data_IF_520506346620
#
_entry.id   IF_520506346620
#
_cell.length_a   1.000
_cell.length_b   1.000
_cell.length_c   1.000
_cell.angle_alpha   90.00
_cell.angle_beta   90.00
_cell.angle_gamma   90.00
#
_symmetry.space_group_name_H-M   'P 1'
#
loop_
_entity.id
_entity.type
_entity.pdbx_description
1 polymer ?
#
# COMPACT_ATOMS: atom_id res chain seq x y z
N UNK A 1 -16.18 63.21 -40.89
CA UNK A 1 -15.47 63.32 -39.02
C UNK A 1 -13.92 62.73 -39.42
N UNK A 2 -13.54 63.22 -40.37
CA UNK A 2 -12.25 63.27 -39.34
C UNK A 2 -11.75 62.56 -38.77
N UNK A 3 -10.73 61.69 -39.40
CA UNK A 3 -9.78 61.35 -38.52
C UNK A 3 -8.45 61.98 -37.85
N UNK A 4 -7.39 61.96 -37.31
CA UNK A 4 -6.72 61.15 -36.63
C UNK A 4 -6.06 60.50 -35.37
N UNK A 5 -5.14 59.45 -35.55
CA UNK A 5 -3.85 59.33 -34.74
C UNK A 5 -3.11 59.86 -33.24
N UNK A 6 -2.55 59.18 -32.94
CA UNK A 6 -1.82 57.85 -32.24
C UNK A 6 -1.09 58.13 -31.07
N UNK A 7 -0.31 56.63 -30.91
CA UNK A 7 0.64 56.28 -29.43
C UNK A 7 0.89 57.24 -28.23
N UNK A 8 1.61 56.32 -27.40
CA UNK A 8 2.12 55.63 -27.82
C UNK A 8 2.43 55.08 -25.24
N UNK A 9 2.91 54.78 -25.42
CA UNK A 9 2.54 53.43 -23.47
C UNK A 9 2.72 51.92 -23.35
N UNK A 10 4.02 51.75 -23.87
CA UNK A 10 4.39 49.99 -22.99
C UNK A 10 3.86 49.55 -21.84
N UNK A 11 4.16 48.01 -22.25
CA UNK A 11 4.19 46.54 -21.34
C UNK A 11 2.95 45.72 -21.32
N UNK A 12 2.77 44.54 -21.69
CA UNK A 12 4.42 43.43 -21.66
C UNK A 12 4.05 42.20 -22.42
N UNK A 13 5.20 41.96 -23.54
CA UNK A 13 4.80 40.72 -23.71
C UNK A 13 4.56 39.28 -22.95
N UNK A 14 4.01 38.32 -23.02
CA UNK A 14 4.66 36.97 -23.11
C UNK A 14 3.90 35.71 -23.50
N UNK A 15 4.33 35.48 -24.81
CA UNK A 15 4.05 34.09 -25.48
C UNK A 15 4.19 32.90 -24.06
N UNK A 16 3.63 31.96 -24.14
CA UNK A 16 3.79 30.63 -23.86
C UNK A 16 2.76 29.78 -23.87
N UNK A 17 2.33 28.49 -24.69
CA UNK A 17 2.44 26.96 -24.58
C UNK A 17 3.00 26.72 -23.50
N UNK A 18 1.95 26.21 -22.68
CA UNK A 18 2.44 24.85 -21.53
C UNK A 18 3.10 23.81 -21.67
N UNK A 19 4.20 23.19 -21.17
CA UNK A 19 5.08 22.68 -21.72
C UNK A 19 5.12 21.20 -21.20
N UNK A 20 5.56 20.24 -22.07
CA UNK A 20 6.08 19.07 -21.86
C UNK A 20 7.02 18.70 -20.46
N UNK A 21 6.81 17.15 -20.03
CA UNK A 21 7.39 16.48 -19.12
C UNK A 21 9.41 16.70 -19.54
N UNK A 22 9.61 17.23 -18.47
CA UNK A 22 11.20 16.62 -18.06
C UNK A 22 11.51 16.78 -16.91
N UNK A 23 11.28 15.58 -16.15
CA UNK A 23 11.93 15.63 -15.03
C UNK A 23 13.72 14.90 -15.09
N UNK A 24 14.85 16.20 -15.28
CA UNK A 24 15.76 15.79 -15.04
C UNK A 24 16.41 17.32 -14.85
N UNK A 25 17.45 16.60 -13.68
CA UNK A 25 18.54 17.91 -13.25
C UNK A 25 18.73 19.59 -12.87
N UNK A 26 17.79 19.64 -11.71
CA UNK A 26 18.34 21.27 -10.81
C UNK A 26 19.99 21.24 -10.98
N UNK A 27 20.35 22.20 -11.48
CA UNK A 27 21.56 22.72 -11.54
C UNK A 27 22.14 23.23 -9.99
N UNK A 28 23.48 22.33 -9.54
CA UNK A 28 23.84 22.30 -8.56
C UNK A 28 24.28 23.97 -8.02
N UNK A 29 23.30 24.78 -7.30
CA UNK A 29 23.33 25.94 -6.09
C UNK A 29 24.33 25.78 -5.54
N UNK A 30 26.00 26.56 -5.24
CA UNK A 30 27.13 25.80 -4.21
C UNK A 30 26.19 27.16 -2.97
N UNK A 31 24.95 27.74 -3.31
CA UNK A 31 24.55 29.02 -2.22
C UNK A 31 23.74 28.41 -1.31
N UNK A 32 22.74 27.23 -1.57
CA UNK A 32 21.77 26.35 -1.00
C UNK A 32 22.78 25.27 -0.04
N UNK A 33 23.55 25.50 1.08
CA UNK A 33 23.76 24.40 1.54
C UNK A 33 22.44 23.67 2.27
N UNK A 34 22.15 22.86 2.19
CA UNK A 34 21.48 21.95 2.90
C UNK A 34 19.93 21.78 2.31
N UNK A 35 19.62 22.02 0.70
CA UNK A 35 18.84 20.85 0.46
C UNK A 35 19.00 19.60 -0.05
N UNK A 36 18.98 18.27 1.49
CA UNK A 36 19.17 16.94 0.90
C UNK A 36 17.60 16.88 0.11
N UNK A 37 17.75 16.17 -1.10
CA UNK A 37 16.64 15.76 -1.36
C UNK A 37 15.41 15.17 -0.44
N UNK A 38 14.60 15.71 -0.47
CA UNK A 38 13.36 15.13 0.05
C UNK A 38 12.96 14.16 -0.50
N UNK A 39 12.51 12.67 -0.21
CA UNK A 39 11.65 12.01 -0.94
C UNK A 39 10.59 11.91 -1.00
N UNK A 40 10.25 11.46 -2.13
CA UNK A 40 8.88 11.71 -2.98
C UNK A 40 7.75 11.53 -2.38
N UNK A 41 7.93 9.73 -1.41
CA UNK A 41 7.06 9.75 -0.42
C UNK A 41 8.21 8.80 0.47
N UNK A 42 7.25 8.70 2.01
CA UNK A 42 8.14 7.33 2.90
C UNK A 42 6.96 6.48 3.63
N UNK A 43 7.57 5.51 3.68
CA UNK A 43 6.88 4.32 4.60
C UNK A 43 7.45 4.03 5.40
N UNK A 44 6.72 3.51 7.00
CA UNK A 44 7.78 3.43 7.97
C UNK A 44 6.62 1.84 8.07
N UNK A 45 7.34 0.38 8.47
CA UNK A 45 6.58 -0.78 8.44
C UNK A 45 5.93 -0.63 10.36
N UNK A 46 6.38 0.67 11.24
CA UNK A 46 5.33 0.87 12.52
C UNK A 46 4.87 1.37 11.68
N UNK A 47 4.52 2.05 10.62
CA UNK A 47 3.19 3.17 10.42
C UNK A 47 2.25 2.34 9.89
N UNK A 48 2.19 1.45 8.74
CA UNK A 48 1.59 0.96 8.29
C UNK A 48 1.28 -0.36 9.82
N UNK A 49 1.73 -1.15 10.45
CA UNK A 49 1.42 -1.48 11.59
C UNK A 49 0.60 -0.37 12.37
N UNK A 50 0.72 0.10 12.80
CA UNK A 50 -0.01 1.28 13.59
C UNK A 50 -1.40 1.52 13.01
N UNK A 51 -1.26 2.20 11.99
CA UNK A 51 -2.73 2.14 11.18
C UNK A 51 -3.44 0.69 10.95
N UNK A 52 -2.91 -0.22 10.91
CA UNK A 52 -3.60 -1.72 10.74
C UNK A 52 -4.16 -1.63 12.27
N UNK A 53 -3.03 -1.72 13.20
CA UNK A 53 -3.76 -2.01 14.83
C UNK A 53 -4.90 -1.12 15.15
N UNK A 54 -5.08 0.39 14.65
CA UNK A 54 -6.29 1.42 14.82
C UNK A 54 -7.25 0.96 14.41
N UNK A 55 -7.03 0.58 13.00
CA UNK A 55 -8.18 0.18 12.29
C UNK A 55 -9.21 -0.84 12.88
N UNK A 56 -8.38 -1.59 13.36
CA UNK A 56 -8.92 -3.29 14.20
C UNK A 56 -9.33 -2.76 15.64
N UNK A 57 -8.53 -1.50 16.77
CA UNK A 57 -9.19 -0.76 17.78
C UNK A 57 -10.46 -0.41 17.23
N UNK A 58 -10.61 0.10 16.14
CA UNK A 58 -11.87 0.88 15.38
C UNK A 58 -13.03 -0.03 15.27
N UNK A 59 -12.73 -1.70 15.06
CA UNK A 59 -13.50 -3.01 15.12
C UNK A 59 -14.27 -3.35 16.70
N UNK A 60 -13.10 -3.19 17.30
CA UNK A 60 -12.86 -3.86 18.68
C UNK A 60 -14.12 -2.91 19.28
N UNK A 61 -13.70 -1.78 19.77
CA UNK A 61 -14.38 -0.87 20.20
C UNK A 61 -16.08 -0.82 19.54
N UNK A 62 -16.45 -1.15 18.21
CA UNK A 62 -17.61 -1.19 17.66
C UNK A 62 -18.67 -2.58 17.91
N UNK A 63 -17.88 -3.49 17.98
CA UNK A 63 -18.24 -4.51 17.99
C UNK A 63 -19.33 -4.90 19.01
N UNK A 64 -20.82 -5.43 18.76
CA UNK A 64 -21.82 -5.63 19.13
C UNK A 64 -22.42 -6.83 19.16
N UNK A 65 -23.18 -7.37 20.71
CA UNK A 65 -23.21 -9.06 20.55
C UNK A 65 -24.33 -8.90 21.66
N UNK A 66 -25.56 -9.44 21.28
CA UNK A 66 -26.34 -9.99 21.87
C UNK A 66 -26.66 -11.42 21.84
N UNK A 67 -27.97 -11.91 21.95
CA UNK A 67 -28.03 -13.40 22.22
C UNK A 67 -28.64 -14.06 21.34
N UNK A 68 -28.49 -13.52 19.77
CA UNK A 68 -29.09 -14.05 18.66
C UNK A 68 -28.04 -13.10 17.77
N UNK A 69 -27.12 -12.26 17.66
CA UNK A 69 -26.73 -11.45 17.12
C UNK A 69 -24.92 -11.30 17.82
N UNK A 70 -23.62 -11.12 16.87
CA UNK A 70 -22.65 -10.87 16.90
C UNK A 70 -21.64 -10.16 15.88
N UNK A 71 -21.75 -8.89 16.37
CA UNK A 71 -20.23 -8.24 15.16
C UNK A 71 -20.54 -6.97 14.88
N UNK A 72 -21.17 -6.27 13.45
CA UNK A 72 -21.14 -5.47 13.16
C UNK A 72 -21.89 -4.86 12.15
N UNK A 73 -22.83 -4.01 11.73
CA UNK A 73 -23.30 -3.40 10.65
C UNK A 73 -22.44 -2.70 9.90
N UNK A 74 -23.66 -2.15 8.99
CA UNK A 74 -22.46 -1.27 7.60
C UNK A 74 -21.68 -0.13 7.94
N UNK A 75 -22.84 1.02 9.38
CA UNK A 75 -22.44 1.51 10.20
C UNK A 75 -21.90 1.09 11.59
N UNK A 76 -20.73 1.25 12.03
CA UNK A 76 -20.28 0.77 13.14
C UNK A 76 -21.14 1.29 14.25
N UNK A 77 -21.86 2.11 14.36
CA UNK A 77 -22.37 2.90 15.35
C UNK A 77 -23.99 1.82 15.98
N UNK A 78 -24.75 1.28 14.48
CA UNK A 78 -25.61 0.78 14.93
C UNK A 78 -25.39 -0.33 15.43
N UNK A 79 -26.54 -0.62 16.66
CA UNK A 79 -26.62 -1.62 17.73
C UNK A 79 -26.80 -2.92 17.16
N UNK A 80 -27.30 -3.32 16.08
CA UNK A 80 -27.73 -4.36 15.70
C UNK A 80 -26.68 -5.13 14.34
N UNK A 81 -25.85 -6.13 15.13
CA UNK A 81 -25.01 -6.88 13.65
C UNK A 81 -25.97 -7.26 12.98
N UNK A 82 -24.95 -7.43 11.22
CA UNK A 82 -25.42 -8.01 9.94
C UNK A 82 -24.88 -9.05 9.46
N UNK A 83 -25.00 -10.01 9.06
CA UNK A 83 -24.15 -10.85 8.84
C UNK A 83 -22.84 -10.61 7.43
N UNK A 84 -23.17 -9.80 6.22
CA UNK A 84 -22.43 -9.40 5.66
C UNK A 84 -21.17 -8.39 6.36
N UNK A 85 -21.41 -7.41 7.23
CA UNK A 85 -20.35 -6.45 7.98
C UNK A 85 -20.13 -7.31 8.64
N UNK A 86 -20.12 -8.72 9.74
CA UNK A 86 -19.90 -9.81 10.72
C UNK A 86 -18.73 -10.03 10.05
N UNK A 87 -19.10 -10.67 8.63
CA UNK A 87 -18.44 -11.33 7.87
C UNK A 87 -17.36 -10.88 7.50
N UNK A 88 -16.88 -9.57 6.87
CA UNK A 88 -16.18 -8.45 6.57
C UNK A 88 -15.15 -8.17 7.76
N UNK A 89 -15.91 -7.99 8.88
CA UNK A 89 -15.19 -7.59 9.96
C UNK A 89 -14.17 -9.12 10.39
N UNK A 90 -14.59 -10.16 10.71
CA UNK A 90 -14.25 -11.15 10.41
C UNK A 90 -12.66 -11.17 9.58
N UNK A 91 -12.90 -11.38 8.02
CA UNK A 91 -12.06 -11.37 7.35
C UNK A 91 -11.08 -10.28 7.25
N UNK A 92 -11.41 -8.97 8.12
CA UNK A 92 -10.61 -8.20 7.96
C UNK A 92 -9.28 -8.40 9.01
N UNK A 93 -9.58 -8.73 10.46
CA UNK A 93 -8.99 -9.34 11.05
C UNK A 93 -7.55 -10.44 10.57
N UNK A 94 -8.41 -11.57 9.68
CA UNK A 94 -7.58 -12.23 9.02
C UNK A 94 -6.33 -11.81 8.06
N UNK A 95 -6.83 -10.82 6.71
CA UNK A 95 -6.26 -10.21 6.57
C UNK A 95 -4.56 -8.86 7.30
N UNK A 96 -5.09 -8.83 8.44
CA UNK A 96 -4.22 -7.96 9.58
C UNK A 96 -3.37 -9.27 10.08
N UNK A 97 -3.43 -10.29 9.95
CA UNK A 97 -2.80 -11.80 10.25
C UNK A 97 -3.04 -11.72 11.82
N UNK A 98 -3.97 -10.92 12.50
CA UNK A 98 -4.86 -11.25 13.84
C UNK A 98 -6.08 -12.03 14.51
N UNK A 99 -5.38 -12.32 15.25
CA UNK A 99 -7.28 -13.08 15.62
C UNK A 99 -8.17 -12.14 16.42
N UNK A 100 -8.99 -12.08 16.29
CA UNK A 100 -9.91 -10.87 17.05
C UNK A 100 -10.89 -12.52 18.47
N UNK A 101 -10.71 -11.49 19.72
CA UNK A 101 -10.78 -12.08 20.91
C UNK A 101 -12.22 -12.82 20.92
N UNK A 102 -13.20 -12.62 20.23
CA UNK A 102 -14.54 -12.82 20.52
C UNK A 102 -15.10 -13.30 18.93
N UNK A 103 -14.07 -13.99 18.26
CA UNK A 103 -14.05 -14.79 16.81
C UNK A 103 -15.77 -16.02 16.80
N UNK A 104 -15.37 -17.00 18.00
CA UNK A 104 -16.55 -17.61 18.45
C UNK A 104 -18.09 -17.50 18.48
N UNK A 105 -17.89 -16.09 18.65
CA UNK A 105 -19.61 -15.65 18.62
C UNK A 105 -19.69 -15.40 17.35
N UNK A 106 -18.79 -14.64 17.01
CA UNK A 106 -19.00 -14.20 14.95
C UNK A 106 -19.24 -15.81 14.07
N UNK A 107 -19.21 -16.52 14.57
CA UNK A 107 -19.08 -17.94 13.41
C UNK A 107 -20.11 -18.55 14.14
N UNK A 108 -20.67 -18.54 15.50
CA UNK A 108 -22.04 -19.07 15.98
C UNK A 108 -22.75 -18.17 14.98
N UNK A 109 -23.00 -16.76 15.18
CA UNK A 109 -23.65 -16.23 14.43
C UNK A 109 -24.05 -16.18 13.61
N UNK A 110 -22.89 -16.56 12.15
CA UNK A 110 -22.88 -16.78 10.84
C UNK A 110 -23.89 -18.24 10.55
N UNK A 111 -23.19 -19.03 11.60
CA UNK A 111 -23.78 -20.19 11.50
C UNK A 111 -25.23 -20.63 11.70
N UNK A 112 -25.98 -19.88 12.86
CA UNK A 112 -27.19 -19.97 13.24
C UNK A 112 -28.11 -19.37 12.02
N UNK A 113 -27.58 -17.87 11.47
CA UNK A 113 -28.44 -17.80 10.38
C UNK A 113 -27.80 -18.00 9.00
N UNK A 114 -27.55 -18.73 8.82
CA UNK A 114 -27.50 -19.61 7.53
C UNK A 114 -29.00 -20.25 7.12
N UNK A 115 -29.82 -19.61 5.81
CA UNK A 115 -30.63 -20.39 5.49
C UNK A 115 -30.57 -21.95 5.23
N UNK A 116 -31.51 -22.19 6.10
CA UNK A 116 -31.95 -23.84 6.25
C UNK A 116 -33.31 -24.23 5.07
N UNK A 117 -34.45 -23.78 5.09
CA UNK A 117 -35.37 -23.72 4.67
C UNK A 117 -35.88 -22.42 3.47
N UNK A 118 -36.64 -22.47 2.30
CA UNK A 118 -37.04 -24.05 1.71
C UNK A 118 -35.34 -24.58 1.29
N UNK A 119 -35.50 -25.44 0.62
CA UNK A 119 -34.11 -26.36 0.32
C UNK A 119 -33.62 -26.07 -1.08
N UNK A 120 -34.29 -24.86 -2.17
CA UNK A 120 -33.85 -24.66 -3.20
C UNK A 120 -33.09 -23.23 -2.89
N UNK A 121 -33.14 -22.83 -1.48
CA UNK A 121 -32.32 -21.62 -0.90
C UNK A 121 -31.32 -21.71 0.12
N UNK A 122 -31.41 -23.43 0.68
CA UNK A 122 -30.34 -23.70 1.65
C UNK A 122 -29.11 -23.29 1.29
N UNK A 123 -27.65 -22.93 2.49
CA UNK A 123 -27.00 -23.15 2.75
C UNK A 123 -26.22 -21.59 2.40
N UNK A 124 -27.38 -20.74 2.14
CA UNK A 124 -27.16 -19.19 1.40
C UNK A 124 -27.40 -18.23 3.10
N UNK A 125 -26.99 -17.34 2.43
CA UNK A 125 -27.13 -15.86 3.45
C UNK A 125 -27.73 -14.70 3.20
N UNK A 126 -28.81 -14.67 3.99
CA UNK A 126 -29.55 -13.90 3.67
C UNK A 126 -29.24 -12.18 4.41
N UNK A 127 -29.54 -10.83 3.93
CA UNK A 127 -29.28 -9.80 4.90
C UNK A 127 -30.85 -9.20 5.38
N UNK A 128 -30.50 -8.00 6.37
CA UNK A 128 -32.04 -7.32 6.71
C UNK A 128 -32.69 -7.00 5.36
N UNK A 129 -32.30 -5.93 4.41
CA UNK A 129 -33.02 -6.07 2.87
C UNK A 129 -33.56 -6.72 2.27
N UNK A 130 -33.31 -8.00 2.63
CA UNK A 130 -33.58 -9.22 1.44
C UNK A 130 -34.67 -10.30 1.55
N UNK A 131 -35.49 -10.24 2.66
CA UNK A 131 -36.46 -10.57 3.62
C UNK A 131 -36.21 -12.22 3.32
N UNK A 132 -34.88 -12.32 4.25
CA UNK A 132 -34.51 -14.10 4.16
C UNK A 132 -34.44 -14.55 3.06
N UNK A 133 -34.28 -13.95 1.67
CA UNK A 133 -34.01 -14.22 0.40
C UNK A 133 -32.47 -14.21 0.52
N UNK A 134 -31.72 -15.58 0.54
CA UNK A 134 -29.99 -15.22 0.25
C UNK A 134 -29.28 -14.63 -0.85
N UNK A 135 -28.17 -14.38 -0.74
CA UNK A 135 -27.72 -13.34 -1.95
C UNK A 135 -26.21 -14.18 -1.89
N UNK A 136 -25.93 -13.90 -3.03
CA UNK A 136 -24.48 -14.18 -3.77
C UNK A 136 -23.24 -13.59 -2.16
N UNK A 137 -23.58 -12.31 -2.32
CA UNK A 137 -22.23 -11.21 -2.08
C UNK A 137 -22.60 -11.35 -0.70
N UNK A 138 -23.60 -11.43 0.14
CA UNK A 138 -23.46 -11.88 1.52
C UNK A 138 -22.66 -13.17 1.69
N UNK A 139 -23.18 -14.49 0.91
CA UNK A 139 -22.91 -15.71 0.90
C UNK A 139 -21.22 -15.82 0.46
N UNK A 140 -20.93 -15.21 -0.04
CA UNK A 140 -19.41 -15.22 -0.74
C UNK A 140 -18.65 -14.41 0.53
N UNK A 141 -19.06 -13.43 1.34
CA UNK A 141 -18.48 -12.89 2.22
C UNK A 141 -18.36 -13.79 3.74
N UNK A 142 -19.32 -14.26 3.74
CA UNK A 142 -19.54 -15.28 4.70
C UNK A 142 -18.64 -16.89 4.37
N UNK A 143 -18.23 -17.57 3.03
CA UNK A 143 -17.57 -18.15 2.70
C UNK A 143 -16.27 -17.87 2.87
N UNK A 144 -15.92 -16.65 2.67
CA UNK A 144 -14.39 -16.30 2.82
C UNK A 144 -14.67 -16.04 4.34
N UNK A 145 -14.97 -15.28 5.06
CA UNK A 145 -14.74 -14.92 7.01
C UNK A 145 -14.40 -16.80 7.47
N UNK A 146 -15.22 -17.82 6.70
CA UNK A 146 -15.13 -18.89 7.70
C UNK A 146 -13.85 -19.95 6.55
N UNK A 147 -13.40 -19.43 5.49
CA UNK A 147 -12.26 -19.60 5.36
C UNK A 147 -11.48 -19.85 5.47
N UNK A 148 -10.38 -20.99 6.55
CA UNK A 148 -9.02 -20.21 6.94
C UNK A 148 -8.15 -20.50 6.45
N UNK A 149 -6.90 -19.97 6.07
CA UNK A 149 -5.82 -20.59 6.32
C UNK A 149 -5.10 -20.53 7.23
N UNK A 150 -5.12 -21.32 7.63
CA UNK A 150 -4.35 -21.76 9.19
C UNK A 150 -4.51 -21.93 9.97
N UNK A 151 -5.67 -21.68 10.47
CA UNK A 151 -6.46 -21.54 11.74
C UNK A 151 -7.25 -22.61 12.24
N UNK A 152 -6.93 -23.85 11.11
CA UNK A 152 -7.79 -25.00 11.99
C UNK A 152 -9.11 -25.79 12.58
N UNK A 153 -9.51 -24.47 12.99
CA UNK A 153 -11.15 -24.41 13.46
C UNK A 153 -12.53 -24.33 12.52
N UNK A 154 -12.34 -24.17 11.09
CA UNK A 154 -13.21 -23.92 10.55
C UNK A 154 -13.62 -24.66 8.95
N UNK A 155 -12.21 -25.38 8.46
CA UNK A 155 -11.60 -25.76 7.06
C UNK A 155 -12.50 -27.16 7.00
N UNK A 156 -14.00 -27.30 7.73
CA UNK A 156 -14.46 -28.56 7.86
C UNK A 156 -16.61 -28.50 8.03
N UNK A 157 -16.42 -27.50 8.88
CA UNK A 157 -18.36 -27.23 8.99
C UNK A 157 -18.88 -27.38 8.32
N UNK A 158 -19.83 -27.69 8.61
CA UNK A 158 -21.10 -28.30 7.10
C UNK A 158 -21.87 -26.60 6.83
N UNK A 159 -21.86 -25.67 7.58
CA UNK A 159 -21.73 -24.39 6.71
C UNK A 159 -21.03 -24.15 6.12
N UNK A 160 -19.88 -24.31 5.94
CA UNK A 160 -19.02 -23.74 4.44
C UNK A 160 -19.09 -24.55 3.28
N UNK A 161 -19.59 -25.95 3.67
CA UNK A 161 -19.66 -26.82 2.59
C UNK A 161 -20.91 -26.32 2.10
N UNK A 162 -21.99 -26.57 3.11
CA UNK A 162 -23.86 -25.84 2.10
C UNK A 162 -23.35 -24.14 1.58
N UNK A 163 -22.80 -23.47 1.87
CA UNK A 163 -22.05 -22.14 1.33
C UNK A 163 -21.90 -22.21 0.31
N UNK A 164 -20.35 -23.19 -0.16
CA UNK A 164 -20.07 -23.28 -1.21
C UNK A 164 -21.08 -23.97 -2.14
N UNK A 165 -21.92 -25.14 -1.90
CA UNK A 165 -22.72 -25.68 -2.48
C UNK A 165 -23.28 -24.41 -3.07
N UNK A 166 -24.42 -23.65 -2.06
CA UNK A 166 -24.88 -22.87 -2.68
C UNK A 166 -24.45 -21.70 -4.05
N UNK A 167 -23.36 -21.08 -3.73
CA UNK A 167 -22.48 -20.84 -4.40
C UNK A 167 -22.27 -21.11 -5.40
N UNK A 168 -21.64 -22.72 -5.79
CA UNK A 168 -22.13 -24.12 -7.09
C UNK A 168 -23.35 -23.78 -8.21
N UNK A 169 -24.30 -23.88 -7.10
CA UNK A 169 -25.42 -24.07 -7.70
C UNK A 169 -26.70 -22.72 -8.06
N UNK A 170 -25.31 -21.73 -7.76
CA UNK A 170 -26.50 -20.39 -8.54
C UNK A 170 -25.54 -19.77 -9.41
N UNK A 171 -24.07 -20.41 -9.54
CA UNK A 171 -23.63 -20.24 -10.90
C UNK A 171 -24.68 -19.84 -11.96
N UNK A 172 -24.63 -18.63 -12.45
CA UNK A 172 -25.22 -18.97 -13.92
C UNK A 172 -24.99 -19.64 -15.27
N UNK A 173 -25.49 -19.95 -16.37
CA UNK A 173 -25.67 -20.71 -17.16
C UNK A 173 -24.47 -19.70 -18.40
N UNK A 174 -24.01 -18.41 -18.30
CA UNK A 174 -23.16 -17.65 -18.77
C UNK A 174 -21.75 -17.89 -18.01
N UNK A 175 -22.00 -18.69 -16.93
CA UNK A 175 -20.35 -19.21 -16.37
C UNK A 175 -20.11 -17.59 -14.77
N UNK A 176 -20.83 -16.42 -15.07
CA UNK A 176 -20.90 -15.81 -13.68
C UNK A 176 -22.22 -15.67 -12.70
N UNK A 177 -21.87 -14.78 -12.30
CA UNK A 177 -22.85 -14.30 -11.02
C UNK A 177 -23.71 -13.35 -10.60
N UNK A 178 -24.74 -12.90 -10.17
CA UNK A 178 -25.25 -11.64 -9.90
C UNK A 178 -25.81 -12.10 -8.47
N UNK A 179 -26.79 -10.53 -7.75
CA UNK A 179 -27.35 -10.77 -6.71
C UNK A 179 -27.96 -12.27 -6.36
N UNK A 180 -28.83 -12.87 -7.40
CA UNK A 180 -29.66 -13.66 -7.15
C UNK A 180 -29.33 -14.56 -8.88
N UNK A 181 -29.33 -16.01 -8.91
CA UNK A 181 -29.03 -16.83 -10.24
C UNK A 181 -30.57 -16.45 -11.25
N UNK A 182 -29.81 -16.74 -12.31
CA UNK A 182 -30.33 -16.55 -13.47
C UNK A 182 -30.31 -14.61 -13.93
N UNK A 183 -30.36 -14.14 -13.12
CA UNK A 183 -29.93 -12.33 -13.20
C UNK A 183 -28.78 -12.23 -14.29
N UNK A 184 -28.35 -10.84 -14.89
CA UNK A 184 -27.30 -10.29 -15.31
C UNK A 184 -25.93 -11.07 -14.62
N UNK A 185 -25.01 -11.72 -14.96
CA UNK A 185 -23.92 -11.71 -14.32
C UNK A 185 -23.19 -10.77 -14.52
N UNK A 186 -22.67 -10.16 -13.04
CA UNK A 186 -21.53 -8.87 -12.93
C UNK A 186 -20.36 -9.07 -12.27
N UNK A 187 -19.49 -8.45 -13.14
CA UNK A 187 -17.78 -8.14 -12.53
C UNK A 187 -17.66 -8.72 -10.77
N UNK A 188 -18.56 -7.70 -10.30
CA UNK A 188 -17.90 -7.66 -8.82
C UNK A 188 -18.29 -8.96 -8.09
N UNK A 189 -19.72 -9.44 -8.41
CA UNK A 189 -20.00 -10.62 -8.01
C UNK A 189 -19.21 -11.75 -8.49
N UNK A 190 -18.62 -11.67 -9.73
CA UNK A 190 -18.53 -13.17 -10.33
C UNK A 190 -17.00 -13.03 -9.35
N UNK A 191 -16.25 -12.04 -9.62
CA UNK A 191 -14.59 -12.16 -9.11
C UNK A 191 -14.84 -12.37 -7.33
N UNK A 192 -15.64 -11.58 -6.61
CA UNK A 192 -15.78 -11.81 -5.51
C UNK A 192 -16.61 -13.20 -5.15
N UNK A 193 -17.23 -13.94 -5.79
CA UNK A 193 -17.66 -15.92 -5.53
C UNK A 193 -15.97 -16.35 -5.79
N UNK A 194 -15.38 -15.85 -7.23
CA UNK A 194 -14.35 -16.62 -7.31
C UNK A 194 -13.22 -16.80 -6.09
N UNK A 195 -12.96 -15.42 -5.71
CA UNK A 195 -12.01 -15.01 -4.52
C UNK A 195 -12.75 -16.21 -3.43
N UNK A 196 -13.80 -16.09 -3.40
CA UNK A 196 -14.20 -16.70 -2.63
C UNK A 196 -13.82 -18.76 -2.53
N UNK A 197 -14.44 -18.85 -3.45
CA UNK A 197 -13.83 -20.35 -3.58
C UNK A 197 -12.48 -20.62 -3.71
N UNK A 198 -11.66 -19.58 -4.49
CA UNK A 198 -10.35 -19.80 -4.56
C UNK A 198 -9.74 -20.31 -2.97
N UNK A 199 -10.26 -18.81 -1.84
CA UNK A 199 -9.92 -19.07 -0.59
C UNK A 199 -10.56 -20.11 0.55
N UNK A 200 -11.11 -20.94 -0.49
CA UNK A 200 -11.84 -22.21 0.30
C UNK A 200 -11.80 -23.67 -0.17
N UNK A 201 -11.18 -23.44 -0.87
CA UNK A 201 -10.81 -24.69 -2.01
C UNK A 201 -12.04 -25.65 -2.60
N UNK A 202 -13.17 -24.57 -2.92
CA UNK A 202 -14.35 -25.34 -3.44
C UNK A 202 -14.14 -25.62 -4.76
N UNK A 203 -15.23 -25.82 -5.61
CA UNK A 203 -15.02 -26.98 -6.79
C UNK A 203 -14.16 -26.56 -8.01
N UNK A 204 -12.75 -26.75 -8.51
CA UNK A 204 -12.14 -26.57 -10.04
C UNK A 204 -12.98 -25.93 -11.16
N UNK A 205 -13.88 -27.02 -11.29
CA UNK A 205 -14.96 -26.44 -12.52
C UNK A 205 -15.43 -25.22 -12.49
N UNK A 206 -16.13 -24.70 -11.27
CA UNK A 206 -16.66 -24.04 -11.18
C UNK A 206 -16.09 -22.43 -11.20
N UNK A 207 -15.18 -22.65 -10.54
CA UNK A 207 -13.82 -21.02 -10.62
C UNK A 207 -13.28 -21.33 -12.15
N UNK A 208 -12.99 -22.18 -12.66
CA UNK A 208 -12.63 -22.16 -13.93
C UNK A 208 -13.98 -21.62 -15.06
N UNK A 209 -14.79 -21.53 -14.93
CA UNK A 209 -16.23 -21.25 -15.48
C UNK A 209 -16.20 -19.39 -14.84
N UNK A 210 -15.69 -19.42 -13.71
CA UNK A 210 -15.49 -17.73 -13.53
C UNK A 210 -14.65 -17.53 -14.18
N UNK A 211 -13.23 -18.26 -14.25
CA UNK A 211 -12.52 -17.42 -15.06
C UNK A 211 -12.51 -17.14 -16.22
N UNK A 212 -13.18 -18.52 -17.18
CA UNK A 212 -13.36 -18.15 -18.67
C UNK A 212 -14.49 -16.88 -18.70
N UNK A 213 -15.86 -16.53 -17.89
CA UNK A 213 -16.40 -15.85 -18.04
C UNK A 213 -16.20 -14.64 -17.67
N UNK A 214 -14.79 -14.13 -16.59
CA UNK A 214 -14.16 -12.66 -16.31
C UNK A 214 -13.22 -12.48 -17.38
N UNK A 215 -12.51 -13.12 -18.06
CA UNK A 215 -11.61 -13.30 -19.23
C UNK A 215 -12.54 -12.83 -20.47
N UNK A 216 -13.80 -13.45 -20.53
CA UNK A 216 -14.42 -12.95 -21.89
C UNK A 216 -14.79 -11.97 -21.61
N UNK A 217 -15.52 -11.32 -20.17
CA UNK A 217 -15.91 -9.97 -19.73
C UNK A 217 -15.17 -8.73 -19.68
N UNK A 218 -13.86 -8.76 -20.54
CA UNK A 218 -13.20 -8.12 -20.44
C UNK A 218 -13.43 -7.11 -21.68
N UNK A 219 -13.21 -5.68 -21.48
CA UNK A 219 -13.47 -4.81 -22.48
C UNK A 219 -12.63 -4.74 -24.15
N UNK A 220 -13.64 -5.02 -25.22
CA UNK A 220 -12.49 -5.14 -26.40
C UNK A 220 -11.77 -4.15 -26.78
N UNK A 221 -11.71 -2.75 -25.90
CA UNK A 221 -11.44 -1.75 -25.98
C UNK A 221 -10.25 -1.15 -25.44
N UNK A 222 -9.96 -2.02 -24.29
CA UNK A 222 -8.97 -1.51 -22.60
C UNK A 222 -9.01 -2.83 -22.02
N UNK A 223 -7.81 -3.07 -21.76
CA UNK A 223 -7.24 -4.21 -20.91
C UNK A 223 -7.88 -4.04 -19.44
N UNK A 224 -9.03 -4.02 -19.37
CA UNK A 224 -9.89 -3.27 -18.35
C UNK A 224 -11.90 -3.80 -18.51
N UNK A 225 -12.02 -3.47 -16.78
CA UNK A 225 -13.65 -4.35 -16.83
C UNK A 225 -14.57 -3.12 -16.04
N UNK A 226 -15.63 -3.34 -17.10
CA UNK A 226 -16.56 -2.18 -16.75
C UNK A 226 -17.62 -3.41 -15.39
N UNK A 227 -18.74 -3.09 -14.87
CA UNK A 227 -19.81 -3.74 -13.72
C UNK A 227 -20.33 -5.00 -14.79
N UNK A 228 -20.50 -4.36 -16.17
CA UNK A 228 -21.18 -5.25 -16.96
C UNK A 228 -20.18 -5.93 -18.83
N UNK A 229 -20.11 -6.96 -19.13
CA UNK A 229 -19.62 -6.93 -19.96
C UNK A 229 -20.57 -6.26 -21.15
N UNK A 230 -19.59 -5.35 -22.10
CA UNK A 230 -19.63 -4.04 -23.33
C UNK A 230 -19.83 -2.87 -22.37
N UNK A 231 -19.38 -2.63 -21.04
CA UNK A 231 -19.98 -0.73 -20.64
C UNK A 231 -18.22 -0.79 -19.90
N UNK A 232 -18.39 0.42 -19.63
CA UNK A 232 -17.56 1.25 -19.99
C UNK A 232 -16.42 0.78 -18.59
N UNK A 233 -15.18 0.79 -18.67
CA UNK A 233 -14.21 0.04 -17.41
C UNK A 233 -14.35 1.14 -16.05
N UNK A 234 -14.27 0.53 -15.06
CA UNK A 234 -14.46 1.28 -13.90
C UNK A 234 -12.90 0.83 -13.09
N UNK A 235 -12.15 1.26 -12.06
CA UNK A 235 -11.25 1.28 -11.46
C UNK A 235 -11.56 -0.18 -10.60
N UNK A 236 -12.50 0.53 -9.90
CA UNK A 236 -13.12 -0.74 -9.43
C UNK A 236 -13.48 -2.22 -9.80
N UNK A 237 -14.07 -2.53 -10.86
CA UNK A 237 -14.46 -3.61 -11.53
C UNK A 237 -13.37 -4.04 -11.96
N UNK A 238 -12.09 -3.26 -12.73
CA UNK A 238 -10.68 -3.57 -13.22
C UNK A 238 -9.80 -4.04 -11.96
N UNK A 239 -10.00 -3.96 -10.82
CA UNK A 239 -9.20 -4.07 -9.37
C UNK A 239 -9.80 -5.67 -8.75
N UNK A 240 -11.20 -5.32 -8.69
CA UNK A 240 -11.26 -7.01 -8.17
C UNK A 240 -11.47 -8.08 -9.57
N UNK A 241 -11.58 -7.63 -10.91
CA UNK A 241 -11.03 -8.87 -12.10
C UNK A 241 -10.03 -9.21 -11.54
N UNK A 242 -8.47 -8.31 -11.86
CA UNK A 242 -7.45 -8.55 -11.98
C UNK A 242 -7.30 -9.08 -10.17
N UNK A 243 -7.39 -8.76 -9.30
CA UNK A 243 -7.43 -9.07 -8.50
C UNK A 243 -7.67 -10.90 -8.04
N UNK A 244 -8.79 -11.27 -8.74
CA UNK A 244 -9.12 -12.74 -8.83
C UNK A 244 -8.58 -13.57 -9.66
N UNK A 245 -8.41 -12.64 -10.73
CA UNK A 245 -7.24 -13.66 -11.97
C UNK A 245 -6.17 -14.17 -11.60
N UNK A 246 -5.27 -13.00 -11.02
CA UNK A 246 -3.93 -12.96 -10.64
C UNK A 246 -3.52 -14.03 -9.46
N UNK A 247 -4.38 -14.43 -9.05
CA UNK A 247 -4.21 -15.61 -7.61
C UNK A 247 -4.13 -16.55 -8.04
N UNK A 248 -4.78 -17.00 -9.87
CA UNK A 248 -4.94 -18.67 -10.56
C UNK A 248 -3.56 -18.19 -11.21
N UNK A 249 -2.21 -19.04 -11.17
CA UNK A 249 -1.63 -19.24 -12.25
C UNK A 249 -1.73 -19.67 -13.44
N UNK A 250 -1.11 -18.59 -14.29
CA UNK A 250 -1.41 -18.83 -15.97
C UNK A 250 -3.34 -18.54 -16.40
N UNK A 251 -3.54 -17.76 -15.82
CA UNK A 251 -4.98 -17.39 -15.85
C UNK A 251 -5.02 -16.42 -16.84
N UNK A 252 -4.24 -15.23 -17.00
CA UNK A 252 -3.56 -14.05 -17.20
C UNK A 252 -2.68 -13.97 -18.01
N UNK A 253 -1.93 -13.90 -19.40
CA UNK A 253 -0.92 -13.60 -19.86
C UNK A 253 0.21 -13.11 -18.75
N UNK A 254 1.38 -12.88 -19.11
CA UNK A 254 2.06 -11.85 -18.03
C UNK A 254 1.97 -10.71 -18.94
N UNK A 255 1.93 -10.17 -19.90
CA UNK A 255 1.02 -9.02 -21.03
C UNK A 255 -0.27 -8.51 -20.39
N UNK A 256 -1.23 -9.34 -20.39
CA UNK A 256 -1.84 -8.81 -19.92
C UNK A 256 -2.17 -8.57 -18.64
N UNK A 257 -1.58 -8.91 -17.38
CA UNK A 257 -1.51 -8.66 -16.18
C UNK A 257 -0.90 -7.48 -16.64
N UNK A 258 0.67 -7.23 -16.95
CA UNK A 258 1.06 -5.76 -17.09
C UNK A 258 0.21 -5.18 -17.87
N UNK A 259 -0.55 -4.76 -18.53
CA UNK A 259 -1.58 -3.70 -19.61
C UNK A 259 -2.66 -3.41 -18.69
N UNK A 260 -2.92 -4.05 -17.75
CA UNK A 260 -4.02 -4.10 -17.11
C UNK A 260 -3.65 -3.46 -15.60
N UNK A 261 -2.50 -3.86 -15.36
CA UNK A 261 -2.24 -2.90 -13.90
C UNK A 261 -1.61 -1.75 -14.35
N UNK A 262 -0.56 -1.35 -15.67
CA UNK A 262 -0.79 0.19 -16.24
C UNK A 262 -1.93 0.53 -16.35
N UNK A 263 -3.11 0.53 -17.16
CA UNK A 263 -4.18 0.82 -16.88
C UNK A 263 -4.46 1.37 -15.62
N UNK A 264 -4.24 0.54 -14.31
CA UNK A 264 -4.35 0.43 -13.34
C UNK A 264 -3.89 1.89 -12.66
N UNK A 265 -2.24 1.66 -12.67
CA UNK A 265 -1.38 3.00 -12.72
C UNK A 265 -2.11 4.15 -12.91
N UNK A 266 -2.12 4.06 -14.49
CA UNK A 266 -2.68 5.19 -14.95
C UNK A 266 -3.85 6.04 -14.46
N UNK A 267 -4.57 5.07 -13.73
CA UNK A 267 -5.76 6.04 -12.53
C UNK A 267 -5.74 5.97 -11.81
N UNK A 268 -4.93 5.21 -10.81
CA UNK A 268 -4.51 5.25 -9.50
C UNK A 268 -4.05 7.11 -8.98
N UNK A 269 -4.99 7.67 -8.54
CA UNK A 269 -4.85 8.94 -7.76
C UNK A 269 -4.41 8.74 -6.70
N UNK A 270 -3.02 8.76 -6.04
CA UNK A 270 -2.62 8.79 -4.56
C UNK A 270 -3.63 9.99 -3.61
N UNK A 271 -4.17 9.52 -3.22
CA UNK A 271 -5.32 10.44 -2.13
C UNK A 271 -6.63 10.60 -2.20
N UNK A 272 -7.01 10.05 -3.50
CA UNK A 272 -8.09 9.64 -4.14
C UNK A 272 -8.92 8.14 -3.86
N UNK A 273 -8.94 8.02 -2.68
CA UNK A 273 -9.84 6.75 -2.21
C UNK A 273 -10.90 5.81 -3.04
N UNK A 274 -11.80 7.25 -3.62
CA UNK A 274 -12.59 6.04 -4.21
C UNK A 274 -12.69 7.00 -5.58
N UNK A 275 -13.49 6.30 -6.57
CA UNK A 275 -14.01 6.30 -7.72
C UNK A 275 -14.84 7.19 -7.81
N UNK A 276 -15.01 8.51 -8.05
CA UNK A 276 -16.16 8.90 -8.54
C UNK A 276 -17.80 8.13 -9.36
N UNK A 277 -17.36 7.43 -10.09
CA UNK A 277 -18.02 6.86 -10.98
C UNK A 277 -18.79 5.76 -10.28
N UNK A 278 -17.35 5.12 -9.67
CA UNK A 278 -18.32 3.66 -8.81
C UNK A 278 -17.88 3.67 -7.55
N UNK A 279 -18.01 4.75 -6.54
CA UNK A 279 -17.81 4.95 -5.08
C UNK A 279 -19.65 4.18 -4.78
N UNK A 280 -20.75 4.59 -5.12
CA UNK A 280 -21.66 3.30 -5.12
C UNK A 280 -22.24 2.72 -6.07
N UNK A 281 -22.20 1.36 -6.18
CA UNK A 281 -22.82 0.43 -7.47
C UNK A 281 -24.33 0.41 -6.70
N UNK A 282 -25.63 1.28 -7.70
CA UNK A 282 -26.78 1.22 -7.62
C UNK A 282 -27.22 0.47 -8.56
N UNK A 283 -28.39 -0.65 -8.14
CA UNK A 283 -28.99 -1.42 -9.21
C UNK A 283 -30.12 -1.91 -8.11
N UNK A 284 -31.31 -1.91 -9.44
CA UNK A 284 -32.43 -2.81 -8.70
C UNK A 284 -32.03 -4.41 -8.91
N UNK A 285 -32.44 -4.97 -8.07
CA UNK A 285 -32.65 -6.55 -7.69
C UNK A 285 -33.87 -6.81 -7.53
N UNK A 286 -34.55 -7.65 -8.35
CA UNK A 286 -35.51 -8.40 -8.72
C UNK A 286 -35.94 -9.36 -7.39
N UNK A 287 -36.81 -9.85 -7.04
CA UNK A 287 -36.71 -10.84 -6.03
C UNK A 287 -36.95 -11.65 -6.69
N UNK A 288 -36.66 -13.37 -6.59
CA UNK A 288 -36.78 -14.86 -7.37
C UNK A 288 -38.30 -14.91 -7.25
N UNK A 289 -38.87 -14.72 -6.55
CA UNK A 289 -40.32 -14.87 -6.38
C UNK A 289 -41.32 -14.34 -7.58
N UNK A 290 -40.69 -13.26 -8.01
CA UNK A 290 -41.72 -12.32 -9.41
C UNK A 290 -43.01 -11.81 -8.37
N UNK A 291 -42.93 -11.34 -7.69
CA UNK A 291 -44.32 -10.91 -6.95
C UNK A 291 -44.42 -9.32 -7.53
N UNK A 292 -45.27 -8.64 -8.13
CA UNK A 292 -44.97 -7.30 -8.99
C UNK A 292 -44.32 -6.11 -8.32
N UNK A 293 -43.68 -6.11 -6.99
CA UNK A 293 -42.94 -4.92 -6.71
C UNK A 293 -42.26 -5.26 -5.59
N UNK A 294 -41.51 -6.49 -5.65
CA UNK A 294 -40.32 -6.40 -4.81
C UNK A 294 -38.83 -6.20 -5.65
N UNK A 295 -38.34 -4.80 -5.16
CA UNK A 295 -37.08 -4.94 -6.07
C UNK A 295 -36.67 -4.70 -4.30
N UNK A 296 -34.88 -5.02 -4.14
CA UNK A 296 -34.46 -4.13 -3.42
C UNK A 296 -33.11 -3.25 -4.03
N UNK A 297 -33.17 -1.76 -3.27
CA UNK A 297 -31.73 -1.46 -3.75
C UNK A 297 -30.71 -2.05 -3.67
N UNK A 298 -29.68 -2.27 -3.98
CA UNK A 298 -28.38 -2.96 -3.24
C UNK A 298 -27.42 -1.33 -4.08
N UNK A 299 -26.83 -1.10 -2.58
CA UNK A 299 -25.89 0.21 -3.01
C UNK A 299 -24.89 -0.25 -2.03
N UNK A 300 -23.51 -0.57 -2.47
CA UNK A 300 -21.92 -0.70 -1.83
C UNK A 300 -21.51 0.16 -2.11
N UNK A 301 -20.93 0.91 -0.64
CA UNK A 301 -19.84 1.86 -1.01
C UNK A 301 -18.38 0.82 -1.49
N UNK A 302 -17.57 1.96 -2.22
CA UNK A 302 -16.53 0.74 -2.69
C UNK A 302 -15.52 2.05 -2.99
N UNK A 303 -14.12 1.78 -2.16
CA UNK A 303 -13.26 2.50 -2.17
C UNK A 303 -12.04 1.14 -3.40
N UNK A 304 -11.96 2.17 -4.49
CA UNK A 304 -11.36 1.47 -5.74
C UNK A 304 -9.76 1.61 -5.61
N UNK A 305 -9.29 3.02 -5.09
CA UNK A 305 -8.06 2.99 -4.95
C UNK A 305 -7.31 1.98 -4.02
N UNK A 306 -7.83 1.44 -2.41
CA UNK A 306 -7.26 0.56 -1.66
C UNK A 306 -7.29 -1.18 -2.34
N UNK A 307 -8.69 -1.34 -3.14
CA UNK A 307 -8.57 -2.29 -3.40
C UNK A 307 -7.41 -2.38 -4.89
N UNK A 308 -7.79 -1.34 -5.58
CA UNK A 308 -6.18 -1.00 -6.81
C UNK A 308 -5.33 -1.59 -6.11
N UNK A 309 -4.59 -0.81 -5.29
CA UNK A 309 -3.25 -1.28 -4.58
C UNK A 309 -3.52 -3.33 -3.94
N UNK A 310 -4.37 -3.55 -3.70
CA UNK A 310 -4.03 -4.88 -3.05
C UNK A 310 -3.76 -5.79 -4.05
N UNK A 311 -4.64 -5.58 -5.57
CA UNK A 311 -5.05 -5.80 -6.97
C UNK A 311 -3.57 -5.95 -7.65
N UNK A 312 -2.72 -4.68 -7.62
CA UNK A 312 -1.83 -4.69 -8.29
C UNK A 312 -0.58 -5.71 -7.47
N UNK A 313 -0.38 -5.17 -5.95
CA UNK A 313 0.83 -5.97 -5.05
C UNK A 313 0.54 -7.56 -5.18
N UNK A 314 -1.12 -8.11 -5.75
CA UNK A 314 -1.07 -9.48 -5.96
C UNK A 314 -0.84 -10.21 -7.01
N UNK A 315 -0.88 -8.93 -8.03
CA UNK A 315 -0.37 -9.55 -9.79
C UNK A 315 0.79 -9.27 -9.87
N UNK A 316 1.83 -9.20 -8.72
CA UNK A 316 3.24 -8.61 -8.93
C UNK A 316 4.02 -7.72 -9.66
N UNK A 317 2.99 -6.38 -9.61
CA UNK A 317 3.63 -4.87 -9.74
C UNK A 317 4.64 -5.00 -8.30
N UNK A 318 6.04 -4.15 -8.61
CA UNK A 318 6.96 -3.98 -7.68
C UNK A 318 6.41 -2.62 -6.68
N UNK A 319 5.94 -3.34 -5.08
CA UNK A 319 5.67 -2.47 -4.38
C UNK A 319 6.79 -0.85 -4.33
N UNK A 320 7.67 -0.76 -5.02
CA UNK A 320 7.95 0.40 -5.15
C UNK A 320 8.11 0.94 -6.14
N UNK A 321 6.94 0.82 -6.97
CA UNK A 321 6.27 1.26 -7.98
C UNK A 321 6.09 2.88 -7.49
N UNK A 322 6.07 3.75 -8.10
CA UNK A 322 5.96 5.33 -7.54
C UNK A 322 4.38 5.56 -6.92
N UNK A 323 4.07 5.45 -7.97
CA UNK A 323 2.19 5.94 -7.77
C UNK A 323 1.64 4.84 -6.71
N UNK A 324 2.02 3.43 -6.81
CA UNK A 324 1.67 2.80 -5.89
C UNK A 324 1.93 2.65 -4.17
N UNK A 325 3.44 3.18 -4.26
CA UNK A 325 4.04 3.48 -2.90
C UNK A 325 3.26 4.95 -2.49
N UNK A 326 3.35 5.49 -3.39
CA UNK A 326 2.31 7.27 -2.82
C UNK A 326 1.29 6.48 -2.54
N UNK A 327 0.11 5.79 -3.28
CA UNK A 327 -1.13 5.35 -2.74
C UNK A 327 -1.06 4.85 -1.66
N UNK A 328 -0.46 4.49 -0.84
CA UNK A 328 -0.15 3.50 0.11
C UNK A 328 0.41 4.45 1.41
N UNK A 329 1.02 5.46 1.17
CA UNK A 329 1.29 6.85 1.87
C UNK A 329 0.26 7.49 2.40
N UNK A 330 -0.08 7.58 0.74
CA UNK A 330 -1.58 8.46 1.60
C UNK A 330 -2.55 7.53 2.22
N UNK A 331 -2.75 6.55 2.03
CA UNK A 331 -3.98 5.62 3.06
C UNK A 331 -3.14 5.94 4.30
N UNK A 332 -2.18 5.52 4.53
CA UNK A 332 -1.62 5.73 6.22
C UNK A 332 -1.88 7.23 6.12
N UNK A 333 -1.49 7.93 5.75
CA UNK A 333 -1.84 9.77 6.59
C UNK A 333 -3.36 10.05 6.47
N UNK A 334 -3.99 9.49 5.55
CA UNK A 334 -5.50 10.26 5.51
C UNK A 334 -6.31 9.63 6.52
N UNK A 335 -5.80 8.53 7.53
CA UNK A 335 -6.54 7.59 8.62
C UNK A 335 -7.14 8.44 9.30
N UNK A 336 -8.49 8.45 9.59
CA UNK A 336 -9.38 8.93 10.42
C UNK A 336 -8.83 8.57 12.08
N UNK A 337 -9.04 10.00 12.91
CA UNK A 337 -8.43 9.57 14.27
C UNK A 337 -9.61 8.66 15.09
N UNK A 338 -10.43 7.87 14.43
CA UNK A 338 -11.13 6.48 14.77
C UNK A 338 -10.45 5.43 14.50
N UNK A 339 -9.26 5.40 13.48
CA UNK A 339 -8.86 4.13 12.89
C UNK A 339 -9.37 3.73 11.51
N UNK A 340 -10.84 4.40 11.38
CA UNK A 340 -11.47 4.52 10.26
C UNK A 340 -11.25 5.37 8.83
N UNK A 341 -11.44 5.02 7.80
CA UNK A 341 -11.41 6.17 6.65
C UNK A 341 -12.66 6.55 6.44
N UNK A 342 -13.05 7.88 5.71
CA UNK A 342 -13.64 8.69 5.87
C UNK A 342 -15.05 7.96 4.74
N UNK A 343 -16.35 7.84 5.13
CA UNK A 343 -17.10 7.36 3.54
C UNK A 343 -17.51 8.74 2.94
N UNK A 344 -17.23 8.57 1.79
CA UNK A 344 -17.94 9.80 0.75
C UNK A 344 -18.96 10.89 0.85
N UNK A 345 -19.57 9.49 1.35
CA UNK A 345 -21.33 10.16 0.88
C UNK A 345 -22.07 9.98 2.68
N UNK A 346 -21.06 9.52 3.79
CA UNK A 346 -21.48 9.56 4.92
C UNK A 346 -20.36 10.27 5.75
N UNK A 347 -19.87 10.70 5.76
CA UNK A 347 -18.64 11.28 6.17
C UNK A 347 -18.31 11.05 7.83
N UNK A 348 -19.44 11.38 8.53
CA UNK A 348 -19.62 11.33 9.85
C UNK A 348 -19.98 10.00 10.65
N UNK A 349 -20.16 9.12 9.90
CA UNK A 349 -20.10 7.55 10.26
C UNK A 349 -19.56 6.81 9.60
N UNK A 350 -18.41 5.99 10.81
CA UNK A 350 -17.61 4.80 10.35
C UNK A 350 -18.46 3.77 9.92
N UNK A 351 -17.83 3.09 8.68
CA UNK A 351 -18.33 2.23 8.18
C UNK A 351 -17.35 1.24 8.03
N UNK A 352 -17.60 -0.38 7.95
CA UNK A 352 -16.93 -1.29 7.92
C UNK A 352 -16.81 -1.50 6.58
N UNK A 353 -16.96 -0.63 5.50
CA UNK A 353 -16.69 -0.49 3.63
C UNK A 353 -15.28 -0.05 3.59
N UNK A 354 -15.00 1.34 4.61
CA UNK A 354 -14.10 2.27 4.80
C UNK A 354 -13.09 1.37 5.46
N UNK A 355 -13.40 0.52 6.08
CA UNK A 355 -12.06 -0.24 6.81
C UNK A 355 -11.18 -1.69 6.19
N UNK A 356 -12.02 -2.19 5.79
CA UNK A 356 -11.52 -3.97 5.26
C UNK A 356 -10.68 -3.60 3.57
N UNK A 357 -10.92 -2.78 2.78
CA UNK A 357 -10.22 -2.62 1.51
C UNK A 357 -8.86 -1.75 2.13
N UNK A 358 -8.67 -0.64 2.85
CA UNK A 358 -7.62 -0.25 3.65
C UNK A 358 -7.21 -0.99 4.44
N UNK A 359 -7.32 -1.33 5.15
CA UNK A 359 -6.70 -2.74 5.91
C UNK A 359 -6.19 -3.63 5.20
N UNK A 360 -6.93 -4.56 3.91
CA UNK A 360 -6.17 -5.30 2.78
C UNK A 360 -4.84 -4.72 2.73
N UNK A 361 -5.24 -3.20 2.19
CA UNK A 361 -4.41 -2.78 0.96
C UNK A 361 -2.94 -2.68 1.95
N UNK A 362 -2.80 -1.94 2.86
CA UNK A 362 -1.47 -1.96 4.10
C UNK A 362 -1.33 -3.62 4.55
N UNK A 363 -2.16 -4.53 5.03
CA UNK A 363 -1.44 -5.57 5.14
C UNK A 363 -0.84 -6.34 4.14
N UNK A 364 -0.91 -6.20 2.83
CA UNK A 364 -0.48 -6.75 1.16
C UNK A 364 0.78 -5.62 1.36
N UNK A 365 0.70 -4.45 1.49
CA UNK A 365 1.74 -3.59 0.98
C UNK A 365 2.66 -4.18 2.18
N UNK A 366 2.67 -4.05 3.75
CA UNK A 366 3.32 -4.53 5.04
C UNK A 366 4.01 -5.94 4.26
N UNK A 367 3.25 -7.03 3.92
CA UNK A 367 3.92 -8.52 3.49
C UNK A 367 4.79 -8.26 2.15
N UNK A 368 4.99 -7.29 1.39
CA UNK A 368 5.30 -7.35 0.40
C UNK A 368 6.71 -6.12 0.59
N UNK A 369 6.59 -5.46 1.10
CA UNK A 369 7.97 -4.72 1.63
C UNK A 369 8.80 -4.74 2.81
N UNK A 370 7.93 -5.53 3.77
CA UNK A 370 8.54 -5.92 4.96
C UNK A 370 8.49 -7.34 5.41
N UNK A 371 8.51 -8.54 4.79
CA UNK A 371 8.72 -9.79 5.31
C UNK A 371 9.16 -10.30 6.26
N UNK A 372 8.58 -9.78 7.26
CA UNK A 372 9.04 -10.16 9.46
C UNK A 372 10.56 -9.07 9.56
N UNK A 373 10.37 -8.21 8.76
CA UNK A 373 11.28 -7.20 9.09
C UNK A 373 10.66 -5.91 9.04
N UNK A 374 10.88 -5.38 10.87
CA UNK A 374 10.74 -3.43 11.02
C UNK A 374 11.82 -2.76 10.17
N UNK A 375 11.32 -1.77 9.36
CA UNK A 375 12.31 -0.67 9.36
C UNK A 375 11.60 0.60 8.17
N UNK A 376 12.44 1.77 7.99
CA UNK A 376 11.74 2.31 6.70
C UNK A 376 11.88 2.18 5.54
N UNK A 377 11.18 2.84 4.57
CA UNK A 377 11.36 3.04 3.31
C UNK A 377 10.93 4.43 2.49
N UNK A 378 12.47 4.96 1.99
CA UNK A 378 12.27 6.13 1.66
C UNK A 378 11.89 6.43 0.20
N UNK A 379 11.34 6.41 -0.89
CA UNK A 379 11.57 6.71 -2.09
C UNK A 379 12.11 7.81 -2.69
N UNK A 380 13.27 7.94 -3.09
CA UNK A 380 14.20 9.14 -3.53
C UNK A 380 13.57 9.69 -4.82
N UNK A 381 13.67 8.44 -6.13
CA UNK A 381 13.53 8.87 -7.15
C UNK A 381 12.52 7.19 -7.59
N UNK A 382 12.05 7.27 -9.04
CA UNK A 382 11.15 5.71 -9.54
C UNK A 382 12.75 4.83 -9.67
N UNK A 383 12.15 4.00 -8.67
CA UNK A 383 12.55 2.44 -8.81
C UNK A 383 14.29 2.77 -7.81
N UNK A 384 14.10 4.09 -7.00
CA UNK A 384 15.16 4.23 -6.58
C UNK A 384 14.55 4.30 -4.80
N UNK A 385 15.16 3.24 -3.74
CA UNK A 385 14.44 3.34 -2.67
C UNK A 385 15.45 3.06 -1.47
N UNK A 386 16.01 3.79 -0.33
CA UNK A 386 16.30 4.05 0.51
C UNK A 386 15.48 3.38 1.47
N UNK A 387 16.14 1.81 1.96
CA UNK A 387 15.42 0.38 3.37
C UNK A 387 16.50 1.18 4.47
N UNK A 388 15.84 1.53 5.18
CA UNK A 388 16.54 1.69 6.82
C UNK A 388 15.55 0.66 7.47
N UNK A 389 16.16 -0.75 7.65
CA UNK A 389 16.30 -1.70 8.91
C UNK A 389 16.77 -1.21 10.18
N UNK A 390 16.03 -1.24 11.12
CA UNK A 390 16.85 -0.82 12.51
C UNK A 390 18.08 -1.70 13.21
N UNK A 391 18.70 -2.49 12.00
CA UNK A 391 20.25 -2.81 12.31
C UNK A 391 21.16 -2.12 11.38
N UNK A 392 20.35 -1.74 9.98
CA UNK A 392 20.77 -0.77 9.08
C UNK A 392 21.07 0.50 9.52
N UNK A 393 20.41 0.77 10.13
CA UNK A 393 19.92 2.52 10.84
C UNK A 393 21.40 2.83 11.67
N UNK A 394 21.71 1.70 12.81
CA UNK A 394 22.84 1.77 13.60
C UNK A 394 23.94 1.84 12.97
N UNK A 395 24.34 0.89 11.75
CA UNK A 395 24.96 0.79 11.27
C UNK A 395 25.70 2.14 10.34
N UNK A 396 24.63 2.48 9.37
CA UNK A 396 24.92 3.33 8.69
C UNK A 396 24.88 4.56 9.03
N UNK A 397 24.60 4.88 9.98
CA UNK A 397 24.72 6.31 10.84
C UNK A 397 26.19 6.83 11.64
N UNK A 398 26.37 5.67 12.04
CA UNK A 398 27.90 5.27 12.66
C UNK A 398 28.17 5.20 12.08
N UNK A 399 28.43 4.95 10.92
CA UNK A 399 29.52 5.11 9.59
C UNK A 399 29.72 5.90 8.37
N UNK A 400 28.19 6.88 8.69
CA UNK A 400 28.60 8.02 7.74
C UNK A 400 28.61 8.84 9.37
N UNK A 401 28.52 8.86 10.48
CA UNK A 401 28.76 9.80 11.49
C UNK A 401 29.91 9.87 11.47
N UNK A 402 30.69 8.41 11.33
CA UNK A 402 32.69 8.69 12.00
C UNK A 402 32.90 8.65 10.32
N UNK A 403 32.38 8.57 8.97
CA UNK A 403 32.97 9.34 7.97
C UNK A 403 33.40 10.90 8.03
N UNK A 404 31.85 11.15 8.13
CA UNK A 404 31.41 12.74 7.99
C UNK A 404 32.43 13.26 9.32
N UNK A 405 32.58 12.66 10.70
CA UNK A 405 33.74 13.07 11.63
C UNK A 405 35.06 13.21 11.10
N UNK A 406 35.40 12.28 11.06
CA UNK A 406 37.20 11.57 10.02
C UNK A 406 37.68 12.52 9.21
N UNK A 407 36.09 12.81 7.64
CA UNK A 407 36.43 13.41 6.52
C UNK A 407 36.54 14.95 7.12
N UNK A 408 35.82 15.75 7.52
CA UNK A 408 35.83 17.09 9.04
C UNK A 408 36.95 17.03 9.44
N UNK A 409 37.60 16.09 10.64
CA UNK A 409 38.30 16.11 11.13
C UNK A 409 39.73 16.51 10.18
N UNK A 410 39.82 15.31 8.63
CA UNK A 410 40.98 15.60 8.12
C UNK A 410 41.02 16.91 7.40
N UNK A 411 39.63 17.44 6.70
CA UNK A 411 39.79 18.94 5.94
C UNK A 411 40.15 19.97 7.09
N UNK A 412 39.82 19.88 8.14
CA UNK A 412 40.23 20.56 9.56
C UNK A 412 41.22 20.82 9.43
N UNK A 413 42.16 19.57 9.85
CA UNK A 413 43.47 19.26 9.68
C UNK A 413 44.61 18.95 8.56
N UNK A 414 43.98 19.57 7.84
CA UNK A 414 44.63 18.93 6.13
C UNK A 414 46.20 19.09 6.09
N UNK A 415 46.65 20.41 6.66
CA UNK A 415 47.81 20.68 6.39
C UNK A 415 48.66 19.92 7.87
N UNK A 416 48.04 19.83 8.95
CA UNK A 416 48.81 19.51 9.76
C UNK A 416 49.03 17.89 9.46
N UNK A 417 48.06 17.12 8.85
CA UNK A 417 48.41 15.65 8.04
C UNK A 417 49.44 15.52 6.84
N UNK A 418 49.80 16.70 5.92
CA UNK A 418 50.58 16.93 5.12
C UNK A 418 51.57 17.05 5.85
N UNK A 419 52.14 17.88 6.46
CA UNK A 419 52.94 18.23 7.66
C UNK A 419 53.51 16.79 8.28
N UNK A 420 52.54 16.03 9.23
CA UNK A 420 53.01 14.44 9.36
C UNK A 420 53.57 13.61 8.36
N UNK A 421 53.08 13.75 7.66
CA UNK A 421 53.54 12.42 6.20
C UNK A 421 54.82 12.96 5.72
N UNK A 422 54.97 14.29 5.23
CA UNK A 422 56.51 14.63 5.25
C UNK A 422 57.50 14.60 6.31
N UNK A 423 56.95 14.29 7.59
CA UNK A 423 58.08 13.85 8.48
C UNK A 423 58.37 12.57 8.77
N UNK A 424 57.09 11.76 8.79
CA UNK A 424 56.93 10.30 8.66
C UNK A 424 58.21 9.89 7.34
N UNK A 425 58.18 10.78 6.49
CA UNK A 425 58.65 9.84 5.18
C UNK A 425 60.04 10.42 5.18
N UNK A 426 60.54 11.31 5.75
CA UNK A 426 61.65 12.32 5.99
C UNK A 426 62.82 11.34 7.20
N UNK A 427 61.79 10.66 8.51
CA UNK A 427 62.06 9.92 9.47
C UNK A 427 62.61 8.47 8.76
N UNK A 428 61.56 8.31 8.32
CA UNK A 428 61.52 6.81 7.65
C UNK A 428 62.68 6.59 6.46
N UNK A 429 62.69 7.27 5.66
CA UNK A 429 64.08 7.62 4.39
C UNK A 429 65.06 7.73 5.58
N UNK A 430 65.17 8.68 6.60
CA UNK A 430 66.70 9.20 7.27
C UNK A 430 66.80 7.60 8.20
N UNK A 431 66.27 6.96 8.73
CA UNK A 431 66.73 5.50 8.98
C UNK A 431 66.96 4.57 8.39
N UNK A 432 66.01 4.38 7.11
CA UNK A 432 66.87 3.50 6.12
C UNK A 432 68.18 4.12 5.76
N UNK A 433 68.33 5.33 5.04
CA UNK A 433 69.83 5.96 4.96
C UNK A 433 70.85 5.02 6.03
N UNK A 434 70.41 5.19 7.30
CA UNK A 434 71.72 5.05 8.12
C UNK A 434 71.79 3.46 8.33
N UNK A 435 70.33 2.69 8.09
CA UNK A 435 70.92 1.21 8.30
C UNK A 435 71.75 0.89 7.14
N UNK A 436 71.65 1.39 5.98
CA UNK A 436 72.17 0.82 4.85
C UNK A 436 73.54 1.44 5.13
N UNK A 437 73.93 1.87 6.10
CA UNK A 437 75.16 2.60 5.84
C UNK A 437 75.57 3.86 5.15
N UNK A 438 74.66 4.56 4.84
CA UNK A 438 75.12 5.89 3.85
C UNK A 438 75.44 7.11 4.10
N UNK A 439 75.27 7.13 5.91
CA UNK A 439 75.29 8.29 6.35
C UNK A 439 75.82 8.30 7.70
N UNK A 440 76.53 8.94 7.85
CA UNK A 440 77.15 9.00 9.28
C UNK A 440 76.56 9.44 10.27
N UNK A 441 76.61 9.45 11.97
CA UNK A 441 75.81 9.45 13.22
C UNK A 441 75.11 10.63 13.39
N UNK A 442 76.48 11.75 12.63
CA UNK A 442 76.15 13.17 12.89
C UNK A 442 74.83 13.75 12.16
N UNK A 443 74.83 13.48 11.18
CA UNK A 443 74.37 14.03 9.93
C UNK A 443 72.86 13.12 10.03
N UNK A 444 72.72 12.06 10.96
CA UNK A 444 71.67 11.65 11.33
C UNK A 444 70.47 11.90 11.85
N UNK A 445 71.79 12.36 13.30
CA UNK A 445 70.77 13.28 14.00
C UNK A 445 70.62 14.49 13.88
N UNK A 446 71.43 15.25 12.80
CA UNK A 446 70.46 16.33 12.58
C UNK A 446 69.70 16.45 11.44
N UNK A 447 69.65 15.52 10.72
CA UNK A 447 68.54 15.03 9.53
C UNK A 447 67.50 14.79 10.74
N UNK A 448 67.00 13.70 11.67
CA UNK A 448 66.14 13.40 12.32
C UNK A 448 65.08 15.01 13.24
N UNK A 449 66.55 15.49 13.98
CA UNK A 449 66.21 16.13 15.19
C UNK A 449 65.77 17.02 14.71
N UNK A 450 66.34 18.21 13.99
CA UNK A 450 66.13 19.77 13.51
C UNK A 450 64.27 19.63 13.16
N UNK A 451 64.08 18.81 12.25
CA UNK A 451 62.82 18.61 11.26
C UNK A 451 61.80 18.13 12.83
N UNK A 452 62.15 17.62 13.63
CA UNK A 452 61.14 16.79 14.32
C UNK A 452 61.35 18.81 15.86
N UNK A 453 62.02 19.36 15.79
CA UNK A 453 62.01 20.24 16.41
C UNK A 453 60.92 21.42 16.06
N UNK A 454 61.53 21.96 14.32
CA UNK A 454 60.57 22.40 14.31
C UNK A 454 59.44 22.22 14.04
N UNK A 455 58.37 20.79 13.96
CA UNK A 455 57.50 20.08 13.99
C UNK A 455 57.00 20.80 15.07
N UNK A 456 57.70 20.93 16.23
CA UNK A 456 56.98 20.75 17.65
C UNK A 456 56.60 22.15 17.96
N UNK A 457 57.59 23.07 17.08
CA UNK A 457 57.48 24.55 17.03
C UNK A 457 56.44 24.92 16.77
N UNK A 458 56.43 24.50 15.59
CA UNK A 458 54.93 24.84 14.30
C UNK A 458 53.57 24.53 15.54
N UNK A 459 53.52 23.25 16.13
CA UNK A 459 52.63 22.99 16.82
C UNK A 459 52.48 23.95 17.90
N UNK A 460 53.17 24.25 18.53
CA UNK A 460 53.35 25.23 19.87
C UNK A 460 52.57 26.32 19.35
N UNK A 461 53.12 26.92 18.35
CA UNK A 461 53.25 28.80 17.48
C UNK A 461 51.51 28.41 17.15
N UNK A 462 51.09 27.35 16.66
CA UNK A 462 49.67 27.47 16.04
C UNK A 462 48.81 27.24 16.96
N UNK A 463 49.20 26.52 18.23
CA UNK A 463 48.65 26.45 19.74
C UNK A 463 48.12 27.93 20.27
N UNK A 464 49.20 28.94 20.48
CA UNK A 464 49.25 30.01 20.46
C UNK A 464 48.39 31.39 19.54
N UNK A 465 48.64 31.08 18.61
CA UNK A 465 47.79 31.88 17.84
C UNK A 465 46.51 31.82 17.51
N UNK A 466 46.02 30.66 17.85
CA UNK A 466 44.39 30.85 17.91
C UNK A 466 43.98 31.19 19.43
N UNK A 467 45.00 30.86 20.41
CA UNK A 467 43.80 31.71 21.63
C UNK A 467 44.03 33.24 21.04
N UNK A 468 44.88 33.82 20.40
CA UNK A 468 44.70 35.72 20.49
C UNK A 468 43.70 36.04 19.29
N UNK A 469 43.51 35.12 18.47
CA UNK A 469 42.21 35.43 17.34
C UNK A 469 41.16 35.66 17.86
N UNK A 470 40.84 35.34 18.98
CA UNK A 470 39.32 35.55 19.63
C UNK A 470 39.23 37.14 20.02
N UNK A 471 39.25 37.99 18.86
CA UNK A 471 38.44 39.61 19.38
C UNK A 471 38.29 40.08 17.98
N UNK A 472 37.03 39.60 17.55
CA UNK A 472 35.97 41.50 16.68
C UNK A 472 36.21 41.31 14.98
N UNK A 473 35.53 41.62 14.45
CA UNK A 473 34.02 42.14 14.89
C UNK A 473 33.01 40.94 14.06
#
# INVERSE_FOLDING_TARGET
MSWPATNRGVTSRHDSTRFSCLQSAIPYDPRRGDQLTQPAASLSGSEITGAIDRALDCLRVNFRSSNNAAGWYHFLDDPAPGITASAVGLFTFRLAAQEFERVDEIIKYLIDHQVVEPPERAGGWAVRTTNGFPIIEATAWVVRALSPPGTGRLAASESLREGVDFLERSQNTDFGWASYAGQPSRVFHTALCMLALQECGGPPSVIDNAKKWLIGAQSPDAPAWGPLPGTAPTLLHTSFALLALARLEGALSVNTISKTADWILDRLVPGEHAERSSTVEEFDVPYPDGTRQLVFQNALPHFAGPVAVTALLTAGVDPLQPKLFSAVSAIVRDQGKTGAWELPRSPLRESIWAIWPFVSALSKMREALFAGRTGEVQLLYPGCALIQTQASAKKLTSALLMRNVVVGWMRRHRLALALWLIGVGYSVGAAILYFVRAVGRTEFLVGLILPALLLVFQLVWGARSRLRGGHGP
#
